data_IF_424828738513
#
_entry.id   IF_424828738513
#
_cell.length_a   1.000
_cell.length_b   1.000
_cell.length_c   1.000
_cell.angle_alpha   90.00
_cell.angle_beta   90.00
_cell.angle_gamma   90.00
#
_symmetry.space_group_name_H-M   'P 1'
#
loop_
_entity.id
_entity.type
_entity.pdbx_description
1 polymer ?
#
# COMPACT_ATOMS: atom_id res chain seq x y z
N UNK A 1 33.89 -24.83 -4.15
CA UNK A 1 32.38 -24.42 -5.69
C UNK A 1 31.71 -24.82 -4.17
N UNK A 2 30.56 -25.37 -3.61
CA UNK A 2 29.52 -24.85 -3.59
C UNK A 2 29.24 -24.38 -1.60
N UNK A 3 30.24 -24.13 -1.47
CA UNK A 3 30.41 -23.26 0.10
C UNK A 3 30.70 -21.40 -0.37
N UNK A 4 31.69 -21.55 -1.60
CA UNK A 4 31.72 -20.20 -2.23
C UNK A 4 30.16 -19.88 -2.63
N UNK A 5 29.46 -20.76 -3.48
CA UNK A 5 28.10 -20.24 -4.11
C UNK A 5 27.38 -19.67 -3.05
N UNK A 6 27.22 -20.29 -2.02
CA UNK A 6 26.60 -20.15 -0.73
C UNK A 6 26.58 -18.81 0.03
N UNK A 7 28.13 -18.39 0.40
CA UNK A 7 28.73 -17.21 0.60
C UNK A 7 28.42 -16.15 -0.32
N UNK A 8 28.39 -16.55 -1.54
CA UNK A 8 28.28 -15.44 -2.48
C UNK A 8 26.73 -15.06 -2.41
N UNK A 9 25.71 -15.59 -2.37
CA UNK A 9 24.21 -15.71 -2.29
C UNK A 9 24.01 -14.93 -0.75
N UNK A 10 24.74 -15.17 0.06
CA UNK A 10 24.40 -14.84 1.54
C UNK A 10 25.06 -12.87 1.75
N UNK A 11 25.59 -12.66 0.42
CA UNK A 11 26.38 -11.21 0.22
C UNK A 11 25.72 -10.81 -0.78
N UNK A 12 25.11 -10.91 -1.60
CA UNK A 12 23.86 -10.84 -2.57
C UNK A 12 22.55 -10.49 -1.21
N UNK A 13 22.10 -11.35 -0.80
CA UNK A 13 21.00 -11.36 0.31
C UNK A 13 21.20 -10.18 1.02
N UNK A 14 22.37 -9.98 1.89
CA UNK A 14 22.33 -8.82 2.55
C UNK A 14 22.48 -7.13 1.73
N UNK A 15 22.97 -7.21 0.83
CA UNK A 15 23.22 -6.08 -0.28
C UNK A 15 21.70 -5.90 -0.58
N UNK A 16 20.78 -6.87 -1.03
CA UNK A 16 19.77 -6.59 -1.46
C UNK A 16 18.37 -6.08 -0.64
N UNK A 17 18.62 -6.88 0.66
CA UNK A 17 17.55 -6.16 1.80
C UNK A 17 18.93 -4.62 2.17
N UNK A 18 19.37 -4.77 2.20
CA UNK A 18 20.33 -3.03 2.71
C UNK A 18 19.96 -2.04 1.62
N UNK A 19 19.74 -1.90 0.12
CA UNK A 19 19.82 -1.52 -0.69
C UNK A 19 18.33 -0.40 -0.85
N UNK A 20 17.40 -0.88 -0.45
CA UNK A 20 16.14 0.21 -0.05
C UNK A 20 16.37 0.93 1.01
N UNK A 21 17.29 0.29 1.99
CA UNK A 21 17.22 1.53 3.13
C UNK A 21 18.15 2.19 2.79
N UNK A 22 19.13 2.15 2.30
CA UNK A 22 20.60 3.12 1.83
C UNK A 22 19.93 4.40 0.54
N UNK A 23 19.16 3.52 -0.26
CA UNK A 23 18.37 4.75 -1.45
C UNK A 23 17.31 5.89 -0.73
N UNK A 24 16.56 4.74 0.31
CA UNK A 24 15.25 5.71 1.14
C UNK A 24 15.96 7.00 1.86
N UNK A 25 17.56 6.52 2.43
CA UNK A 25 18.35 7.47 3.23
C UNK A 25 19.01 8.57 2.54
N UNK A 26 19.38 8.16 1.25
CA UNK A 26 19.73 8.99 0.32
C UNK A 26 18.88 10.28 -0.27
N UNK A 27 17.45 9.44 -0.20
CA UNK A 27 16.29 10.09 -0.83
C UNK A 27 16.00 11.26 0.25
N UNK A 28 15.80 11.18 1.52
CA UNK A 28 15.42 11.77 2.33
C UNK A 28 16.72 13.01 2.53
N UNK A 29 17.85 12.44 2.88
CA UNK A 29 18.97 13.13 2.81
C UNK A 29 18.67 14.71 1.84
N UNK A 30 18.61 14.25 0.86
CA UNK A 30 18.15 14.78 -0.44
C UNK A 30 17.24 15.79 -0.50
N UNK A 31 16.12 15.64 0.00
CA UNK A 31 14.88 16.56 0.34
C UNK A 31 14.94 17.41 1.80
N UNK A 32 16.43 16.84 2.58
CA UNK A 32 16.71 17.14 3.78
C UNK A 32 17.27 18.55 3.56
N UNK A 33 18.01 18.41 2.45
CA UNK A 33 19.29 19.88 2.17
C UNK A 33 18.32 20.89 1.03
N UNK A 34 17.38 20.00 0.35
CA UNK A 34 16.28 20.79 -0.55
C UNK A 34 15.66 22.03 0.03
N UNK A 35 15.12 21.34 1.30
CA UNK A 35 14.40 22.52 2.45
C UNK A 35 15.17 23.32 3.34
N UNK A 36 16.53 23.12 3.85
CA UNK A 36 17.15 23.84 4.13
C UNK A 36 17.56 24.81 3.43
N UNK A 37 18.05 24.87 1.94
CA UNK A 37 17.91 25.57 1.20
C UNK A 37 17.01 26.66 0.88
N UNK A 38 16.06 26.05 0.95
CA UNK A 38 14.50 27.59 1.19
C UNK A 38 14.47 27.80 2.11
N UNK A 39 15.02 27.36 3.07
CA UNK A 39 15.18 28.04 4.51
C UNK A 39 15.90 28.74 5.14
N UNK A 40 16.75 28.92 4.37
CA UNK A 40 17.77 29.91 4.28
C UNK A 40 16.98 31.91 4.05
N UNK A 41 16.68 32.33 4.80
CA UNK A 41 16.47 33.79 5.02
C UNK A 41 17.07 34.72 3.86
N UNK A 42 16.93 35.11 2.95
CA UNK A 42 17.52 35.98 2.44
C UNK A 42 18.66 37.26 2.93
N UNK A 43 19.68 36.77 3.24
CA UNK A 43 20.63 38.31 4.26
C UNK A 43 20.78 39.02 3.15
N UNK A 44 19.84 40.27 2.98
CA UNK A 44 19.70 41.09 2.38
C UNK A 44 18.50 41.94 3.53
N UNK A 45 18.62 43.31 4.37
CA UNK A 45 20.08 43.87 4.54
C UNK A 45 20.16 44.17 6.27
N UNK A 46 21.05 44.37 7.07
CA UNK A 46 21.90 45.39 7.93
C UNK A 46 22.28 45.02 8.54
N UNK A 47 23.54 45.79 8.00
CA UNK A 47 24.79 46.39 8.52
C UNK A 47 24.59 47.96 9.28
N UNK A 48 25.53 48.28 10.58
CA UNK A 48 26.24 49.17 10.76
C UNK A 48 24.83 49.96 11.15
N UNK A 49 25.22 49.61 13.11
CA UNK A 49 25.36 51.18 13.87
C UNK A 49 24.50 52.53 13.54
N UNK A 50 24.51 53.14 14.92
CA UNK A 50 24.76 54.36 15.38
C UNK A 50 23.54 55.78 14.67
N UNK A 51 22.63 56.29 14.99
CA UNK A 51 22.60 57.30 15.25
C UNK A 51 21.30 58.05 15.04
N UNK A 52 19.98 58.17 16.17
CA UNK A 52 19.62 60.02 16.24
C UNK A 52 18.91 60.44 15.26
N UNK A 53 17.54 60.75 15.80
CA UNK A 53 16.91 62.19 15.06
C UNK A 53 16.28 62.46 14.29
N UNK A 54 14.93 62.80 14.13
CA UNK A 54 14.45 63.48 14.11
C UNK A 54 13.63 64.01 12.59
N UNK A 55 12.26 64.02 12.46
CA UNK A 55 11.33 64.66 11.61
C UNK A 55 10.87 64.04 10.19
N UNK A 56 10.01 64.25 9.74
CA UNK A 56 8.75 64.58 8.52
C UNK A 56 8.39 63.48 7.23
N UNK A 57 7.33 63.08 7.03
CA UNK A 57 6.47 63.27 6.10
C UNK A 57 6.36 62.52 4.94
N UNK A 58 5.53 61.72 4.72
CA UNK A 58 4.82 61.33 3.19
C UNK A 58 4.90 60.30 2.69
N UNK A 59 3.94 59.39 2.50
CA UNK A 59 3.79 59.17 1.46
C UNK A 59 3.12 57.75 0.74
N UNK A 60 2.14 56.81 0.73
CA UNK A 60 1.27 56.45 0.36
C UNK A 60 1.63 54.78 0.67
N UNK A 61 0.66 54.65 1.40
CA UNK A 61 0.43 52.45 1.28
C UNK A 61 -0.50 52.66 -0.11
N UNK A 62 0.35 51.88 -1.01
CA UNK A 62 -0.57 51.13 -2.44
C UNK A 62 -1.32 49.91 -1.66
N UNK A 63 -2.36 49.95 -0.83
CA UNK A 63 -3.03 48.64 -0.87
C UNK A 63 -3.41 47.94 -2.26
N UNK A 64 -3.32 47.18 -2.05
CA UNK A 64 -3.50 46.34 -3.39
C UNK A 64 -4.71 45.49 -3.38
N UNK A 65 -5.95 45.59 -3.49
CA UNK A 65 -6.96 44.47 -3.25
C UNK A 65 -6.67 43.27 -4.38
N UNK A 66 -6.22 42.25 -3.87
CA UNK A 66 -6.41 40.64 -4.04
C UNK A 66 -7.62 39.91 -3.81
N UNK A 67 -8.48 40.90 -3.65
CA UNK A 67 -9.78 40.29 -3.93
C UNK A 67 -10.49 39.74 -5.09
N UNK A 68 -10.14 40.28 -6.09
CA UNK A 68 -11.08 39.76 -7.38
C UNK A 68 -10.81 38.62 -8.00
N UNK A 69 -9.75 37.54 -7.67
CA UNK A 69 -8.97 36.17 -8.64
C UNK A 69 -9.84 34.89 -7.83
N UNK A 70 -10.23 35.16 -6.53
CA UNK A 70 -10.90 34.18 -5.75
C UNK A 70 -12.38 34.12 -5.93
N UNK A 71 -13.10 34.99 -6.70
CA UNK A 71 -14.64 35.34 -7.21
C UNK A 71 -14.86 34.17 -8.39
N UNK A 72 -13.89 34.74 -9.25
CA UNK A 72 -13.75 34.46 -10.97
C UNK A 72 -13.33 32.94 -10.60
N UNK A 73 -12.86 32.61 -10.01
CA UNK A 73 -12.38 30.95 -9.43
C UNK A 73 -13.69 29.83 -8.98
N UNK A 74 -14.03 31.00 -8.37
CA UNK A 74 -15.53 30.46 -7.60
C UNK A 74 -16.91 30.21 -8.53
N UNK A 75 -16.80 31.16 -9.37
CA UNK A 75 -17.66 31.70 -11.00
C UNK A 75 -17.42 30.37 -11.87
N UNK A 76 -16.50 30.19 -12.17
CA UNK A 76 -15.64 29.19 -13.12
C UNK A 76 -16.10 27.75 -12.83
N UNK A 77 -15.48 27.50 -11.42
CA UNK A 77 -16.11 25.92 -10.89
C UNK A 77 -17.64 25.85 -10.65
N UNK A 78 -18.47 27.12 -10.20
CA UNK A 78 -19.56 26.99 -10.64
C UNK A 78 -20.32 26.28 -11.92
N UNK A 79 -19.86 27.56 -12.95
CA UNK A 79 -20.06 27.30 -14.10
C UNK A 79 -19.43 25.78 -14.94
N UNK A 80 -18.77 25.41 -14.52
CA UNK A 80 -18.02 23.72 -14.97
C UNK A 80 -19.02 22.80 -14.12
N UNK A 81 -18.90 23.04 -12.94
CA UNK A 81 -19.88 22.31 -12.42
C UNK A 81 -21.63 22.15 -12.96
N UNK A 82 -22.22 23.34 -12.74
CA UNK A 82 -23.57 23.15 -14.12
C UNK A 82 -23.52 22.52 -15.39
N UNK A 83 -22.21 22.80 -15.94
CA UNK A 83 -22.64 22.18 -17.58
C UNK A 83 -22.04 20.87 -17.33
N UNK A 84 -21.53 20.30 -16.43
CA UNK A 84 -21.29 19.24 -16.38
C UNK A 84 -21.23 17.88 -15.31
N UNK A 85 -22.36 18.58 -14.04
CA UNK A 85 -22.80 18.08 -13.47
C UNK A 85 -24.02 16.63 -13.65
N UNK A 86 -24.58 16.56 -14.54
CA UNK A 86 -25.15 15.30 -15.06
C UNK A 86 -23.98 14.50 -15.40
N UNK A 87 -23.16 14.68 -16.65
CA UNK A 87 -22.51 13.93 -16.90
C UNK A 87 -21.38 13.32 -15.80
N UNK A 88 -21.29 14.04 -15.03
CA UNK A 88 -20.24 13.92 -13.79
C UNK A 88 -21.19 12.57 -12.66
N UNK A 89 -22.40 12.85 -12.73
CA UNK A 89 -23.42 12.23 -11.92
C UNK A 89 -23.91 10.42 -12.72
N UNK A 90 -23.39 10.57 -14.18
CA UNK A 90 -23.89 9.15 -14.70
C UNK A 90 -22.39 8.73 -14.45
N UNK A 91 -21.10 9.29 -14.44
CA UNK A 91 -20.12 8.62 -14.57
C UNK A 91 -19.54 7.95 -13.38
N UNK A 92 -20.49 8.72 -11.96
CA UNK A 92 -20.22 8.37 -11.20
C UNK A 92 -21.15 7.01 -10.56
N UNK A 93 -22.66 7.05 -10.77
CA UNK A 93 -23.36 6.06 -11.12
C UNK A 93 -22.96 5.12 -11.78
N UNK A 94 -21.84 5.14 -13.26
CA UNK A 94 -21.63 4.03 -13.67
C UNK A 94 -19.88 3.19 -12.75
N UNK A 95 -19.52 3.99 -12.38
CA UNK A 95 -17.79 3.40 -11.00
C UNK A 95 -18.56 3.41 -9.71
N UNK A 96 -20.01 3.89 -9.20
CA UNK A 96 -20.56 3.03 -8.22
C UNK A 96 -21.22 2.01 -8.51
N UNK A 97 -20.96 1.22 -9.57
CA UNK A 97 -21.48 0.31 -9.72
C UNK A 97 -20.76 -0.64 -9.14
N UNK A 98 -19.94 -0.63 -8.17
CA UNK A 98 -19.29 -2.04 -7.48
C UNK A 98 -20.10 -2.72 -7.27
N UNK A 99 -20.24 -4.05 -8.00
CA UNK A 99 -20.36 -5.49 -7.61
C UNK A 99 -21.05 -5.48 -6.04
N UNK A 100 -22.40 -5.41 -5.92
CA UNK A 100 -22.32 -4.82 -4.25
C UNK A 100 -21.74 -6.25 -3.62
N UNK A 101 -21.35 -5.84 -1.94
CA UNK A 101 -20.70 -6.53 -1.65
C UNK A 101 -21.82 -7.55 -0.75
N UNK A 102 -22.18 -8.17 -1.48
CA UNK A 102 -22.94 -9.69 -1.28
C UNK A 102 -22.42 -10.63 -1.39
N UNK A 103 -22.81 -12.08 -0.99
CA UNK A 103 -22.08 -13.06 -1.34
C UNK A 103 -21.87 -13.38 -2.76
N UNK A 104 -20.42 -14.46 -2.82
CA UNK A 104 -20.09 -14.61 -4.44
C UNK A 104 -21.15 -15.08 -5.15
N UNK A 105 -21.36 -14.93 -6.53
CA UNK A 105 -21.93 -15.67 -7.25
C UNK A 105 -22.21 -16.97 -7.17
N UNK A 106 -23.73 -17.55 -7.51
CA UNK A 106 -23.89 -18.43 -6.83
C UNK A 106 -23.09 -19.94 -7.84
N UNK A 107 -22.68 -19.38 -9.33
CA UNK A 107 -22.04 -19.78 -10.30
C UNK A 107 -20.43 -20.44 -9.93
N UNK A 108 -20.18 -18.66 -9.71
CA UNK A 108 -18.83 -18.64 -8.68
C UNK A 108 -18.39 -19.66 -7.86
N UNK A 109 -19.24 -19.59 -6.86
CA UNK A 109 -19.32 -20.81 -5.64
C UNK A 109 -19.09 -21.72 -5.82
N UNK A 110 -20.15 -22.60 -6.98
CA UNK A 110 -19.97 -24.18 -7.24
C UNK A 110 -18.75 -24.22 -7.72
N UNK A 111 -18.07 -23.42 -8.99
CA UNK A 111 -16.68 -23.94 -9.65
C UNK A 111 -15.77 -23.84 -8.08
N UNK A 112 -16.10 -23.17 -7.32
CA UNK A 112 -14.49 -23.31 -5.75
C UNK A 112 -14.80 -24.53 -4.87
N UNK A 113 -16.22 -24.65 -4.69
CA UNK A 113 -16.61 -26.00 -3.85
C UNK A 113 -16.14 -27.42 -5.21
N UNK A 114 -16.48 -27.17 -6.33
CA UNK A 114 -15.71 -27.83 -7.10
C UNK A 114 -14.58 -28.47 -7.24
N UNK A 115 -13.26 -27.47 -7.38
CA UNK A 115 -12.26 -27.51 -6.90
C UNK A 115 -11.39 -27.79 -5.36
N UNK A 116 -12.18 -27.64 -3.90
CA UNK A 116 -12.30 -27.60 -2.77
C UNK A 116 -12.40 -29.09 -2.68
N UNK A 117 -13.74 -30.00 -3.50
CA UNK A 117 -14.01 -31.10 -3.25
C UNK A 117 -13.14 -31.94 -4.10
N UNK A 118 -12.31 -31.86 -5.09
CA UNK A 118 -11.24 -32.14 -5.36
C UNK A 118 -9.99 -32.49 -4.99
N UNK A 119 -9.69 -31.47 -4.03
CA UNK A 119 -8.95 -31.03 -3.29
C UNK A 119 -8.88 -31.06 -1.72
N UNK A 120 -9.93 -31.97 -1.18
CA UNK A 120 -10.05 -31.71 0.23
C UNK A 120 -8.97 -31.95 1.47
N UNK A 121 -8.40 -33.41 1.15
CA UNK A 121 -7.75 -33.65 1.75
C UNK A 121 -6.22 -32.39 1.83
N UNK A 122 -5.89 -31.75 1.04
CA UNK A 122 -4.86 -30.57 0.99
C UNK A 122 -5.67 -29.36 -0.22
N UNK A 123 -6.83 -28.55 0.80
CA UNK A 123 -7.27 -27.34 0.35
C UNK A 123 -6.34 -26.59 -0.06
N UNK A 124 -5.21 -26.41 0.03
CA UNK A 124 -4.37 -25.19 -0.31
C UNK A 124 -4.22 -25.09 -1.90
N UNK A 125 -4.66 -24.47 -2.93
CA UNK A 125 -4.40 -24.46 -3.98
C UNK A 125 -3.38 -23.53 -4.31
N UNK A 126 -2.39 -23.48 -5.49
CA UNK A 126 -1.80 -23.11 -6.15
C UNK A 126 -1.95 -21.47 -6.62
N UNK A 127 -0.27 -20.57 -6.72
CA UNK A 127 -0.89 -19.57 -7.12
C UNK A 127 -1.13 -19.69 -8.68
N UNK A 128 -1.15 -21.16 -9.70
CA UNK A 128 -1.74 -21.00 -10.83
C UNK A 128 -3.35 -21.47 -10.57
N UNK A 129 -3.38 -22.06 -9.78
CA UNK A 129 -5.10 -22.66 -9.47
C UNK A 129 -5.44 -20.96 -9.16
N UNK A 130 -5.11 -20.72 -8.12
CA UNK A 130 -6.01 -19.59 -7.87
C UNK A 130 -5.59 -18.19 -9.04
N UNK A 131 -4.93 -18.09 -10.21
CA UNK A 131 -5.05 -17.22 -11.02
C UNK A 131 -6.33 -18.12 -12.08
N UNK A 132 -6.42 -19.58 -12.42
CA UNK A 132 -6.95 -19.89 -12.99
C UNK A 132 -8.69 -19.83 -12.72
N UNK A 133 -8.48 -19.97 -11.44
CA UNK A 133 -10.06 -19.90 -10.27
C UNK A 133 -10.83 -18.40 -10.89
N UNK A 134 -9.67 -17.36 -10.29
CA UNK A 134 -9.93 -16.23 -10.69
C UNK A 134 -10.64 -15.93 -12.26
N UNK A 135 -9.62 -16.65 -13.24
CA UNK A 135 -10.53 -16.33 -14.61
C UNK A 135 -11.80 -17.04 -14.68
N UNK A 136 -11.60 -18.15 -14.57
CA UNK A 136 -13.31 -18.88 -14.42
C UNK A 136 -14.09 -18.30 -13.87
N UNK A 137 -14.24 -17.92 -12.51
CA UNK A 137 -14.97 -17.10 -11.84
C UNK A 137 -15.87 -16.08 -12.16
N UNK A 138 -14.71 -15.02 -12.45
CA UNK A 138 -14.81 -13.66 -12.87
C UNK A 138 -14.31 -12.86 -10.84
N UNK A 139 -13.86 -13.25 -10.38
CA UNK A 139 -13.38 -13.01 -9.32
C UNK A 139 -12.21 -12.63 -9.40
N UNK A 140 -11.93 -11.36 -7.92
CA UNK A 140 -10.00 -11.23 -7.94
C UNK A 140 -9.57 -12.08 -7.11
N UNK A 141 -8.28 -12.35 -7.32
CA UNK A 141 -7.61 -13.44 -6.70
C UNK A 141 -7.66 -12.85 -4.72
N UNK A 142 -8.06 -11.64 -4.62
CA UNK A 142 -8.21 -11.71 -3.34
C UNK A 142 -9.52 -12.01 -2.79
N UNK A 143 -10.35 -12.39 -3.52
CA UNK A 143 -11.46 -13.28 -3.00
C UNK A 143 -11.38 -14.60 -2.84
N UNK A 144 -10.56 -14.81 -3.80
CA UNK A 144 -10.48 -16.55 -4.22
C UNK A 144 -9.78 -16.87 -2.84
N UNK A 145 -8.53 -16.19 -2.47
CA UNK A 145 -8.07 -16.53 -0.93
C UNK A 145 -8.24 -16.19 -0.08
N UNK A 146 -9.64 -15.33 0.25
CA UNK A 146 -10.35 -14.90 1.18
C UNK A 146 -11.41 -15.98 1.45
N UNK A 147 -11.97 -16.37 0.31
CA UNK A 147 -12.81 -17.63 0.32
C UNK A 147 -12.74 -19.25 0.47
N UNK A 148 -10.81 -19.54 0.08
CA UNK A 148 -10.27 -20.62 0.42
C UNK A 148 -9.77 -20.44 1.97
N UNK A 149 -9.24 -19.29 2.36
CA UNK A 149 -9.39 -19.33 4.15
C UNK A 149 -10.34 -19.48 4.81
N UNK A 150 -11.49 -19.19 4.81
CA UNK A 150 -12.80 -19.20 5.27
C UNK A 150 -13.18 -20.41 4.75
N UNK A 151 -13.30 -20.79 3.78
CA UNK A 151 -14.18 -22.13 3.26
C UNK A 151 -12.56 -23.19 4.92
N UNK A 152 -11.43 -23.23 4.39
CA UNK A 152 -10.76 -23.74 4.98
C UNK A 152 -11.51 -23.92 7.29
N UNK A 153 -11.71 -22.98 6.94
CA UNK A 153 -11.66 -22.28 8.66
C UNK A 153 -13.21 -23.13 9.19
N UNK A 154 -14.38 -23.22 8.35
CA UNK A 154 -15.28 -23.88 8.66
C UNK A 154 -15.78 -25.25 8.24
N UNK A 155 -14.73 -25.45 7.46
CA UNK A 155 -15.57 -27.22 6.92
C UNK A 155 -14.12 -28.06 6.93
N UNK A 156 -12.61 -27.51 7.16
CA UNK A 156 -11.42 -28.20 6.56
C UNK A 156 -11.47 -28.82 8.29
N UNK A 157 -11.78 -30.46 8.30
CA UNK A 157 -11.18 -30.99 9.44
C UNK A 157 -10.54 -32.25 8.91
N UNK A 158 -8.78 -32.10 9.14
CA UNK A 158 -7.83 -32.76 8.89
C UNK A 158 -8.49 -34.21 9.57
N UNK A 159 -8.37 -35.51 8.94
CA UNK A 159 -8.73 -36.91 9.61
C UNK A 159 -7.40 -36.72 10.40
N UNK A 160 -8.08 -37.59 11.64
CA UNK A 160 -6.57 -38.29 12.81
C UNK A 160 -5.45 -38.51 11.86
N UNK A 161 -5.23 -39.37 10.47
CA UNK A 161 -3.91 -39.84 10.04
C UNK A 161 -3.10 -38.94 9.70
N UNK A 162 -3.82 -37.49 9.81
CA UNK A 162 -3.18 -35.91 9.14
C UNK A 162 -2.79 -35.49 10.79
N UNK A 163 -3.06 -35.37 11.62
CA UNK A 163 -2.80 -34.65 13.31
C UNK A 163 -1.31 -35.81 13.56
N UNK A 164 -1.45 -37.15 13.25
CA UNK A 164 -0.25 -37.47 13.47
C UNK A 164 1.13 -37.19 13.02
N UNK A 165 0.93 -37.00 11.78
CA UNK A 165 2.32 -36.52 11.04
C UNK A 165 3.07 -35.55 11.81
N UNK A 166 2.73 -34.82 12.59
CA UNK A 166 3.23 -33.29 12.98
C UNK A 166 3.88 -34.07 14.55
N UNK A 167 3.30 -34.52 15.32
CA UNK A 167 3.83 -34.94 16.63
C UNK A 167 5.43 -36.36 16.74
N UNK A 168 5.65 -36.93 15.86
CA UNK A 168 6.74 -38.30 15.89
C UNK A 168 7.89 -37.64 15.22
N UNK A 169 8.13 -36.30 15.50
CA UNK A 169 9.97 -35.98 15.31
C UNK A 169 10.48 -35.13 16.22
N UNK A 170 9.83 -35.88 17.67
CA UNK A 170 10.65 -35.28 18.99
C UNK A 170 10.91 -36.14 19.84
N UNK A 171 12.18 -37.60 19.93
CA UNK A 171 11.94 -38.10 21.06
C UNK A 171 12.98 -37.08 22.01
N UNK A 172 12.41 -36.28 22.68
CA UNK A 172 13.21 -35.35 23.51
C UNK A 172 12.79 -36.46 24.98
N UNK A 173 13.84 -37.63 24.90
CA UNK A 173 14.12 -38.33 26.19
C UNK A 173 15.05 -39.94 25.88
N UNK A 174 16.19 -39.80 25.69
CA UNK A 174 17.21 -40.69 26.43
C UNK A 174 18.46 -40.12 26.26
N UNK A 175 19.38 -39.67 27.52
CA UNK A 175 20.74 -40.22 27.59
C UNK A 175 21.28 -39.37 28.97
N UNK A 176 20.87 -39.14 29.99
CA UNK A 176 21.39 -39.33 31.56
C UNK A 176 21.68 -40.63 31.88
N UNK A 177 22.71 -40.71 31.88
CA UNK A 177 23.25 -42.07 32.43
C UNK A 177 24.09 -42.65 31.32
N UNK A 178 25.43 -43.22 31.64
CA UNK A 178 26.03 -43.17 32.70
C UNK A 178 27.46 -43.12 32.91
N UNK A 179 28.41 -42.85 34.09
CA UNK A 179 30.08 -43.19 33.96
C UNK A 179 31.11 -42.03 33.46
#
# INVERSE_FOLDING_TARGET
EFMEMYCDVLVKYRRDLAQPFDEATAFLNTIEIQLSDLCKPAAFISDEAVGSSEEELSGGEVEVPELHSKDEERDLKEKLLRKYSGYLSSLKKEFSKKKKKGKLPREARQLLLDWWTAHYKWPYPTEADKISLAETTGLDQKQINNWFINQRKRHWKPSENMQFAIVDDFPASSLFADD
#
